data_IF_327481084109
#
_entry.id   IF_327481084109
#
_cell.length_a   1.000
_cell.length_b   1.000
_cell.length_c   1.000
_cell.angle_alpha   90.00
_cell.angle_beta   90.00
_cell.angle_gamma   90.00
#
_symmetry.space_group_name_H-M   'P 1'
#
loop_
_entity.id
_entity.type
_entity.pdbx_description
1 polymer ?
#
# COMPACT_ATOMS: atom_id res chain seq x y z
N UNK A 1 31.59 56.26 19.75
CA UNK A 1 30.67 55.50 21.00
C UNK A 1 29.35 54.81 20.45
N UNK A 2 29.24 53.84 20.25
CA UNK A 2 28.24 53.40 19.81
C UNK A 2 26.99 53.32 20.68
N UNK A 3 26.27 53.83 20.81
CA UNK A 3 24.71 53.27 21.73
C UNK A 3 24.36 52.66 21.76
N UNK A 4 24.16 51.63 22.98
CA UNK A 4 23.78 50.10 22.38
C UNK A 4 22.51 50.19 22.12
N UNK A 5 21.52 49.40 22.21
CA UNK A 5 20.32 48.90 21.48
C UNK A 5 18.91 49.66 22.81
N UNK A 6 18.52 50.37 22.41
CA UNK A 6 17.10 50.87 23.35
C UNK A 6 16.14 49.93 23.85
N UNK A 7 15.75 50.06 24.95
CA UNK A 7 14.78 49.22 25.94
C UNK A 7 13.82 49.31 24.74
N UNK A 8 13.22 50.08 23.73
CA UNK A 8 12.29 50.07 22.68
C UNK A 8 12.72 49.10 21.90
N UNK A 9 13.69 49.03 21.15
CA UNK A 9 14.75 48.21 20.13
C UNK A 9 14.35 46.79 20.89
N UNK A 10 14.67 46.45 21.80
CA UNK A 10 14.70 45.14 23.17
C UNK A 10 13.26 44.29 23.25
N UNK A 11 12.28 45.24 23.44
CA UNK A 11 10.75 44.87 23.47
C UNK A 11 10.26 44.32 22.20
N UNK A 12 10.56 45.42 21.44
CA UNK A 12 10.07 45.05 19.62
C UNK A 12 11.06 43.60 19.22
N UNK A 13 12.35 43.18 19.62
CA UNK A 13 12.93 42.58 19.31
C UNK A 13 12.47 40.80 19.88
N UNK A 14 12.23 41.43 21.00
CA UNK A 14 11.44 40.05 22.16
C UNK A 14 10.20 39.80 21.52
N UNK A 15 9.19 40.70 21.02
CA UNK A 15 8.01 40.58 20.51
C UNK A 15 7.94 39.77 19.37
N UNK A 16 8.84 40.05 18.47
CA UNK A 16 9.31 39.34 17.20
C UNK A 16 9.52 37.97 17.35
N UNK A 17 10.48 37.96 18.47
CA UNK A 17 10.68 36.60 18.36
C UNK A 17 9.85 35.34 19.32
N UNK A 18 9.25 36.01 20.43
CA UNK A 18 8.02 35.16 20.48
C UNK A 18 6.75 34.76 19.24
N UNK A 19 6.32 35.56 18.75
CA UNK A 19 5.49 35.62 17.56
C UNK A 19 5.86 34.84 16.73
N UNK A 20 7.20 34.76 16.71
CA UNK A 20 8.38 32.96 15.94
C UNK A 20 8.07 32.21 15.99
N UNK A 21 7.71 31.83 17.57
CA UNK A 21 8.20 30.74 18.14
C UNK A 21 6.58 30.19 17.97
N UNK A 22 5.60 31.06 18.61
CA UNK A 22 3.93 30.77 18.36
C UNK A 22 3.57 30.13 17.38
N UNK A 23 4.00 30.57 16.11
CA UNK A 23 3.42 29.96 14.62
C UNK A 23 4.47 29.03 14.19
N UNK A 24 6.01 28.64 14.66
CA UNK A 24 6.07 27.30 14.37
C UNK A 24 5.41 26.49 15.10
N UNK A 25 5.05 26.59 16.36
CA UNK A 25 4.81 25.71 16.63
C UNK A 25 2.91 25.54 16.38
N UNK A 26 2.04 26.12 15.74
CA UNK A 26 0.70 26.47 15.11
C UNK A 26 1.22 25.42 13.89
N UNK A 27 2.13 25.56 12.86
CA UNK A 27 2.41 25.38 11.70
C UNK A 27 3.06 23.56 12.11
N UNK A 28 3.58 23.24 13.18
CA UNK A 28 4.16 21.87 13.36
C UNK A 28 2.61 21.14 14.05
N UNK A 29 1.40 21.64 14.57
CA UNK A 29 0.69 21.18 15.12
C UNK A 29 -0.48 21.05 13.72
N UNK A 30 -0.52 21.60 13.10
CA UNK A 30 -1.54 21.44 11.78
C UNK A 30 -0.63 21.02 10.57
N UNK A 31 0.43 20.61 10.45
CA UNK A 31 1.38 19.70 9.88
C UNK A 31 1.03 18.12 10.48
N UNK A 32 0.55 17.79 11.96
CA UNK A 32 0.31 16.73 12.42
C UNK A 32 -0.78 16.41 12.06
N UNK A 33 -2.09 17.18 12.44
CA UNK A 33 -3.53 17.20 11.92
C UNK A 33 -3.58 16.70 10.43
N UNK A 34 -3.10 17.58 9.72
CA UNK A 34 -2.63 17.27 8.20
C UNK A 34 -2.47 15.60 7.89
N UNK A 35 -1.13 15.46 8.68
CA UNK A 35 -1.06 13.79 8.31
C UNK A 35 -1.98 12.74 8.69
N UNK A 36 -2.54 12.99 10.35
CA UNK A 36 -3.15 12.44 10.70
C UNK A 36 -4.53 12.23 9.59
N UNK A 37 -4.76 13.33 9.05
CA UNK A 37 -6.17 13.48 8.56
C UNK A 37 -5.95 12.86 7.29
N UNK A 38 -5.19 12.38 6.46
CA UNK A 38 -4.70 11.92 5.54
C UNK A 38 -4.27 10.19 5.64
N UNK A 39 -3.83 10.09 7.10
CA UNK A 39 -3.83 8.68 7.31
C UNK A 39 -5.01 8.01 7.66
N UNK A 40 -5.92 8.60 8.28
CA UNK A 40 -7.30 8.43 8.72
C UNK A 40 -8.57 7.80 6.97
N UNK A 41 -8.03 9.10 6.00
CA UNK A 41 -8.82 8.94 4.81
C UNK A 41 -8.13 8.19 3.91
N UNK A 42 -6.68 7.39 3.90
CA UNK A 42 -6.55 6.41 3.61
C UNK A 42 -6.83 4.98 4.25
N UNK A 43 -7.07 5.38 5.49
CA UNK A 43 -7.77 4.00 5.65
C UNK A 43 -9.66 3.60 5.85
N UNK A 44 -10.47 5.06 5.51
CA UNK A 44 -11.79 5.30 4.94
C UNK A 44 -12.10 4.86 3.23
N UNK A 45 -10.86 4.73 2.51
CA UNK A 45 -11.26 4.79 1.23
C UNK A 45 -11.48 3.10 0.66
N UNK A 46 -13.00 3.17 0.75
CA UNK A 46 -13.32 1.59 0.54
C UNK A 46 -12.79 1.39 -0.96
N UNK A 47 -12.55 1.70 -1.70
CA UNK A 47 -11.55 0.91 -2.84
C UNK A 47 -11.02 -0.24 -2.22
N UNK A 48 -9.70 0.31 -1.57
CA UNK A 48 -8.36 -0.49 -0.41
C UNK A 48 -9.04 -1.56 0.14
N UNK A 49 -9.94 -1.12 0.74
CA UNK A 49 -11.00 -2.68 1.62
C UNK A 49 -11.55 -3.93 0.70
N UNK A 50 -12.43 -3.28 -0.63
CA UNK A 50 -13.41 -3.77 -1.43
C UNK A 50 -12.57 -4.44 -2.52
N UNK A 51 -10.91 -4.45 -2.67
CA UNK A 51 -10.03 -4.75 -3.72
C UNK A 51 -9.27 -5.84 -2.60
N UNK A 52 -8.95 -5.61 -1.14
CA UNK A 52 -8.78 -6.65 -0.46
C UNK A 52 -9.56 -7.70 -0.30
N UNK A 53 -11.20 -7.62 -0.07
CA UNK A 53 -12.14 -8.38 -0.20
C UNK A 53 -11.83 -9.30 -1.32
N UNK A 54 -12.22 -8.55 -2.32
CA UNK A 54 -12.67 -9.28 -3.34
C UNK A 54 -11.28 -10.13 -4.19
N UNK A 55 -9.79 -9.88 -3.45
CA UNK A 55 -8.57 -10.98 -3.66
C UNK A 55 -8.73 -12.21 -2.42
N UNK A 56 -9.84 -11.89 -1.64
CA UNK A 56 -9.89 -13.23 -0.14
C UNK A 56 -11.12 -13.71 -1.13
N UNK A 57 -11.71 -13.12 -1.80
CA UNK A 57 -13.06 -14.43 -2.23
C UNK A 57 -12.53 -15.48 -3.25
N UNK A 58 -11.11 -15.03 -4.38
CA UNK A 58 -10.91 -15.58 -5.70
C UNK A 58 -10.03 -16.23 -4.61
N UNK A 59 -9.74 -16.71 -3.33
CA UNK A 59 -9.14 -17.59 -2.82
C UNK A 59 -7.61 -17.72 -2.61
N UNK A 60 -7.02 -18.94 -2.34
CA UNK A 60 -5.53 -18.76 -2.31
C UNK A 60 -5.08 -19.34 -3.23
N UNK A 61 -4.71 -18.68 -4.75
CA UNK A 61 -4.30 -19.48 -5.98
C UNK A 61 -3.33 -20.57 -5.63
N UNK A 62 -3.37 -21.04 -6.87
CA UNK A 62 -1.84 -22.28 -7.22
C UNK A 62 -1.38 -21.82 -8.37
N UNK A 63 0.23 -21.99 -8.03
CA UNK A 63 0.77 -21.90 -9.12
C UNK A 63 0.42 -22.30 -10.58
N UNK A 64 0.07 -23.58 -9.91
CA UNK A 64 -0.30 -24.87 -11.47
C UNK A 64 -1.43 -23.92 -12.02
N UNK A 65 -2.00 -23.24 -11.78
CA UNK A 65 -3.02 -22.55 -12.52
C UNK A 65 -2.74 -21.62 -13.01
N UNK A 66 -1.46 -20.85 -13.08
CA UNK A 66 -0.91 -20.10 -13.72
C UNK A 66 0.06 -20.15 -15.11
N UNK A 67 0.25 -19.21 -16.12
CA UNK A 67 0.69 -19.52 -17.70
C UNK A 67 2.56 -19.55 -16.74
N UNK A 68 3.26 -20.12 -17.87
CA UNK A 68 4.56 -20.39 -17.50
C UNK A 68 4.82 -19.05 -17.56
N UNK A 69 4.64 -17.83 -18.40
CA UNK A 69 5.16 -16.61 -18.43
C UNK A 69 4.65 -15.52 -17.43
N UNK A 70 3.33 -15.97 -16.27
CA UNK A 70 3.45 -15.40 -15.50
C UNK A 70 4.26 -15.73 -13.90
N UNK A 71 4.79 -17.24 -13.65
CA UNK A 71 5.16 -17.91 -13.42
C UNK A 71 7.45 -16.88 -13.35
N UNK A 72 7.22 -16.86 -14.57
CA UNK A 72 8.46 -16.25 -15.05
C UNK A 72 8.53 -14.66 -14.33
N UNK A 73 7.29 -14.15 -14.68
CA UNK A 73 7.37 -12.38 -14.19
C UNK A 73 7.39 -12.81 -12.34
N UNK A 74 6.38 -13.52 -12.00
CA UNK A 74 6.60 -13.54 -10.59
C UNK A 74 8.38 -13.97 -10.03
N UNK A 75 8.79 -14.93 -10.38
CA UNK A 75 10.11 -15.01 -10.37
C UNK A 75 11.03 -13.85 -10.45
N UNK A 76 11.22 -12.54 -11.60
CA UNK A 76 11.69 -11.82 -11.75
C UNK A 76 11.42 -11.02 -10.51
N UNK A 77 9.96 -10.59 -10.34
CA UNK A 77 9.20 -9.49 -9.07
C UNK A 77 10.24 -9.83 -8.11
N UNK A 78 10.33 -11.57 -7.52
CA UNK A 78 10.98 -11.71 -6.64
C UNK A 78 12.45 -12.00 -6.56
N UNK A 79 12.93 -11.27 -7.63
CA UNK A 79 14.65 -11.15 -7.73
C UNK A 79 15.35 -12.70 -7.92
N UNK A 80 14.30 -13.85 -8.25
CA UNK A 80 14.64 -15.07 -7.92
C UNK A 80 15.62 -15.08 -9.45
N UNK A 81 16.96 -16.43 -9.39
CA UNK A 81 17.86 -16.58 -10.27
C UNK A 81 17.51 -17.81 -11.08
N UNK A 82 17.65 -18.13 -12.20
CA UNK A 82 17.99 -18.89 -12.77
C UNK A 82 16.67 -19.75 -13.07
N UNK A 83 15.48 -18.78 -13.58
CA UNK A 83 14.39 -19.67 -14.06
C UNK A 83 14.28 -19.70 -15.44
N UNK A 84 14.93 -19.38 -16.17
CA UNK A 84 14.67 -19.49 -17.84
C UNK A 84 14.45 -20.33 -18.69
N UNK A 85 15.33 -21.74 -17.90
CA UNK A 85 15.40 -22.81 -18.19
C UNK A 85 14.27 -24.07 -17.46
N UNK A 86 13.54 -23.53 -16.15
CA UNK A 86 12.58 -24.50 -15.38
C UNK A 86 11.66 -24.65 -16.11
N UNK A 87 10.92 -25.64 -16.11
CA UNK A 87 9.92 -26.32 -16.48
C UNK A 87 8.69 -25.90 -15.23
N UNK A 88 7.30 -25.43 -15.72
CA UNK A 88 6.44 -25.19 -15.13
C UNK A 88 6.47 -25.70 -13.28
N UNK A 89 6.06 -27.00 -13.24
CA UNK A 89 6.58 -27.62 -12.08
C UNK A 89 7.50 -27.05 -11.24
N UNK A 90 8.96 -27.09 -11.62
CA UNK A 90 10.14 -26.49 -10.93
C UNK A 90 9.65 -25.23 -10.74
N UNK A 91 9.43 -24.32 -11.85
CA UNK A 91 8.94 -22.88 -11.16
C UNK A 91 7.98 -22.43 -10.12
N UNK A 92 7.24 -23.34 -9.96
CA UNK A 92 6.07 -23.23 -8.79
C UNK A 92 6.94 -23.76 -7.78
N UNK A 93 7.84 -24.90 -7.46
CA UNK A 93 8.17 -25.11 -6.22
C UNK A 93 9.62 -24.22 -6.03
N UNK A 94 9.68 -23.54 -6.96
CA UNK A 94 10.64 -22.52 -7.00
C UNK A 94 10.13 -21.08 -5.70
N UNK A 95 9.04 -20.71 -6.04
CA UNK A 95 8.19 -19.80 -5.38
C UNK A 95 7.54 -20.49 -4.35
N UNK A 96 7.27 -21.07 -4.19
CA UNK A 96 6.79 -22.15 -2.92
C UNK A 96 8.19 -22.30 -1.76
N UNK A 97 9.13 -22.61 -2.58
CA UNK A 97 10.54 -22.33 -0.99
C UNK A 97 11.12 -21.01 -1.27
N UNK A 98 10.83 -20.29 -2.11
CA UNK A 98 11.04 -18.76 -1.65
C UNK A 98 10.01 -17.97 -1.07
N UNK A 99 9.07 -18.37 -0.34
CA UNK A 99 7.69 -17.74 0.65
C UNK A 99 7.08 -17.17 -0.62
N UNK A 100 6.59 -17.17 -1.65
CA UNK A 100 5.96 -16.40 -2.55
C UNK A 100 4.28 -16.68 -2.18
N UNK A 101 4.18 -15.74 -2.05
CA UNK A 101 2.66 -16.46 -1.86
C UNK A 101 2.22 -16.40 -3.25
N UNK A 102 1.05 -17.45 -3.65
CA UNK A 102 0.49 -17.73 -4.58
C UNK A 102 -0.62 -16.31 -5.41
N UNK A 103 -0.29 -16.18 -6.18
CA UNK A 103 -1.49 -14.61 -6.86
C UNK A 103 -2.90 -15.49 -7.14
N UNK A 104 -4.01 -14.93 -6.76
CA UNK A 104 -5.30 -15.09 -7.14
C UNK A 104 -5.22 -15.49 -8.33
N UNK A 105 -6.19 -17.07 -8.76
CA UNK A 105 -6.33 -17.25 -9.81
C UNK A 105 -6.99 -16.15 -10.88
N UNK A 106 -6.41 -16.06 -11.86
CA UNK A 106 -7.14 -15.44 -12.98
C UNK A 106 -8.67 -15.33 -13.18
N UNK A 107 -9.23 -14.44 -13.48
CA UNK A 107 -10.58 -14.62 -14.00
C UNK A 107 -10.87 -15.60 -15.20
N UNK A 108 -10.17 -15.82 -15.65
CA UNK A 108 -10.08 -16.46 -17.42
C UNK A 108 -10.27 -18.05 -16.70
N UNK A 109 -10.01 -18.57 -15.77
CA UNK A 109 -9.31 -19.85 -15.31
C UNK A 109 -10.56 -20.33 -14.42
N UNK A 110 -11.81 -19.60 -13.95
CA UNK A 110 -12.89 -19.99 -13.77
C UNK A 110 -13.61 -20.30 -14.78
N UNK A 111 -14.48 -21.55 -14.58
CA UNK A 111 -15.63 -22.32 -15.29
C UNK A 111 -17.00 -21.00 -15.23
N UNK A 112 -17.76 -21.19 -16.07
CA UNK A 112 -19.07 -20.40 -16.23
C UNK A 112 -19.85 -20.80 -14.30
N UNK A 113 -19.62 -21.87 -14.34
CA UNK A 113 -20.65 -22.00 -13.20
C UNK A 113 -19.51 -21.25 -11.66
N UNK A 114 -18.56 -21.16 -11.92
CA UNK A 114 -18.08 -20.85 -10.62
C UNK A 114 -17.72 -18.96 -10.62
N UNK A 115 -17.59 -18.12 -11.58
CA UNK A 115 -18.02 -17.49 -11.97
C UNK A 115 -19.43 -16.93 -11.40
N UNK A 116 -20.51 -17.35 -11.95
CA UNK A 116 -21.87 -17.22 -11.37
C UNK A 116 -22.27 -17.42 -9.81
N UNK A 117 -21.19 -18.27 -9.19
CA UNK A 117 -21.24 -19.09 -7.51
C UNK A 117 -21.02 -17.30 -7.05
N UNK A 118 -19.51 -17.21 -7.66
CA UNK A 118 -18.73 -16.03 -7.29
C UNK A 118 -19.87 -15.01 -7.06
N UNK A 119 -20.15 -14.49 -8.10
CA UNK A 119 -21.05 -13.39 -8.35
C UNK A 119 -22.61 -13.59 -7.15
N UNK A 120 -23.11 -14.49 -7.14
CA UNK A 120 -23.98 -14.07 -6.16
C UNK A 120 -23.83 -14.18 -4.45
N UNK A 121 -22.37 -14.79 -4.61
CA UNK A 121 -21.87 -14.45 -3.39
C UNK A 121 -21.48 -12.96 -2.63
N UNK A 122 -21.07 -11.63 -3.95
CA UNK A 122 -20.59 -10.83 -3.89
C UNK A 122 -22.14 -10.06 -3.81
N UNK A 123 -23.54 -10.79 -3.72
CA UNK A 123 -24.37 -9.94 -4.64
C UNK A 123 -25.42 -10.40 -3.02
N UNK A 124 -24.78 -11.27 -2.08
CA UNK A 124 -25.68 -11.90 -1.12
C UNK A 124 -27.00 -12.40 -1.39
N UNK A 125 -27.12 -13.44 -2.64
CA UNK A 125 -28.18 -14.51 -2.94
C UNK A 125 -27.89 -15.51 -2.53
N UNK A 126 -27.38 -15.42 -0.94
CA UNK A 126 -27.40 -17.23 0.02
C UNK A 126 -28.54 -17.49 0.02
#
# INVERSE_FOLDING_TARGET
MSAGPSIADLLEQTNRDLAGTDARVYRRVGAHLQRTGTALQSLQDPESAGAQATKALLGKGSFLKQSVASLKRLCKEHGIKGYSKLQKVSLAKVLEHHGVTPPPPPLESFTKKELVALVKQLLGDG
#
